data_IF_962115344952
#
_entry.id   IF_962115344952
#
_cell.length_a   1.000
_cell.length_b   1.000
_cell.length_c   1.000
_cell.angle_alpha   90.00
_cell.angle_beta   90.00
_cell.angle_gamma   90.00
#
_symmetry.space_group_name_H-M   'P 1'
#
loop_
_entity.id
_entity.type
_entity.pdbx_description
1 polymer ?
#
# COMPACT_ATOMS: atom_id res chain seq x y z
N UNK A 1 -18.20 6.58 -12.06
CA UNK A 1 -17.12 5.40 -11.57
C UNK A 1 -17.81 4.11 -11.43
N UNK A 2 -18.46 3.35 -12.38
CA UNK A 2 -19.09 1.97 -11.78
C UNK A 2 -18.32 1.21 -10.43
N UNK A 3 -18.63 0.77 -9.21
CA UNK A 3 -17.87 0.29 -8.57
C UNK A 3 -17.63 -1.63 -9.06
N UNK A 4 -16.27 -1.95 -8.75
CA UNK A 4 -16.12 -3.15 -9.46
C UNK A 4 -17.10 -4.20 -8.44
N UNK A 5 -17.59 -5.42 -9.57
CA UNK A 5 -18.16 -6.22 -8.85
C UNK A 5 -17.18 -7.10 -7.94
N UNK A 6 -16.72 -6.71 -7.12
CA UNK A 6 -16.00 -7.33 -6.33
C UNK A 6 -16.79 -8.34 -5.47
N UNK A 7 -16.70 -9.84 -6.12
CA UNK A 7 -16.37 -10.84 -5.22
C UNK A 7 -15.59 -11.35 -3.93
N UNK A 8 -15.56 -10.68 -2.89
CA UNK A 8 -14.94 -10.20 -1.71
C UNK A 8 -15.19 -11.26 -1.06
N UNK A 9 -13.99 -12.58 -0.62
CA UNK A 9 -14.58 -13.56 0.53
C UNK A 9 -13.30 -12.64 1.54
N UNK A 10 -14.09 -12.08 2.38
CA UNK A 10 -14.00 -11.77 3.60
C UNK A 10 -12.91 -12.46 5.00
N UNK A 11 -13.05 -14.17 4.34
CA UNK A 11 -11.95 -14.98 5.28
C UNK A 11 -10.78 -15.34 4.67
N UNK A 12 -10.59 -14.69 3.51
CA UNK A 12 -9.27 -15.05 2.45
C UNK A 12 -8.55 -13.69 2.19
N UNK A 13 -7.39 -13.91 2.85
CA UNK A 13 -6.30 -12.92 2.67
C UNK A 13 -6.00 -12.34 1.31
N UNK A 14 -5.84 -13.47 0.45
CA UNK A 14 -5.52 -13.18 -1.03
C UNK A 14 -6.90 -12.22 -1.87
N UNK A 15 -7.92 -12.94 -1.09
CA UNK A 15 -9.39 -12.26 -1.90
C UNK A 15 -9.39 -11.00 -1.41
N UNK A 16 -9.02 -10.27 0.02
CA UNK A 16 -9.42 -8.88 0.51
C UNK A 16 -8.01 -8.38 -0.34
N UNK A 17 -6.75 -8.67 -0.61
CA UNK A 17 -5.42 -8.35 -0.93
C UNK A 17 -5.79 -7.58 -2.70
N UNK A 18 -6.46 -8.97 -3.39
CA UNK A 18 -6.85 -8.36 -4.74
C UNK A 18 -7.95 -7.15 -4.87
N UNK A 19 -9.03 -6.90 -3.98
CA UNK A 19 -10.07 -6.06 -3.71
C UNK A 19 -9.06 -5.06 -2.56
N UNK A 20 -8.14 -4.48 -2.48
CA UNK A 20 -7.92 -3.71 -2.16
C UNK A 20 -6.72 -3.13 -3.16
N UNK A 21 -6.34 -3.65 -3.93
CA UNK A 21 -5.48 -3.60 -4.47
C UNK A 21 -5.83 -2.63 -5.85
N UNK A 22 -7.72 -3.54 -6.12
CA UNK A 22 -8.78 -2.28 -7.35
C UNK A 22 -8.73 -1.18 -6.71
N UNK A 23 -8.64 -1.17 -5.26
CA UNK A 23 -9.71 0.06 -4.70
C UNK A 23 -8.52 1.13 -4.92
N UNK A 24 -7.02 0.76 -4.98
CA UNK A 24 -6.13 1.93 -4.38
C UNK A 24 -6.10 2.11 -5.92
N UNK A 25 -5.75 1.52 -6.80
CA UNK A 25 -5.88 1.30 -8.50
C UNK A 25 -6.58 2.59 -9.03
N UNK A 26 -7.94 2.39 -8.67
CA UNK A 26 -9.21 3.51 -9.25
C UNK A 26 -9.46 4.47 -7.87
N UNK A 27 -8.75 4.79 -7.30
CA UNK A 27 -8.11 5.59 -6.12
C UNK A 27 -8.81 6.83 -6.98
N UNK A 28 -9.96 7.90 -6.32
CA UNK A 28 -10.21 9.17 -7.38
C UNK A 28 -8.88 10.33 -7.16
N UNK A 29 -8.13 10.28 -6.30
CA UNK A 29 -7.04 11.19 -5.87
C UNK A 29 -6.03 11.22 -6.59
N UNK A 30 -5.52 10.01 -6.59
CA UNK A 30 -4.27 9.37 -7.33
C UNK A 30 -4.76 9.12 -8.67
N UNK A 31 -6.04 9.38 -9.39
CA UNK A 31 -6.28 9.36 -10.62
C UNK A 31 -6.75 11.02 -11.14
N UNK A 32 -6.51 12.01 -10.14
CA UNK A 32 -6.36 13.01 -10.26
C UNK A 32 -5.46 13.96 -11.38
N UNK A 33 -4.16 12.42 -11.25
CA UNK A 33 -3.49 12.98 -12.29
C UNK A 33 -3.07 11.77 -13.13
N UNK A 34 -3.47 12.40 -14.31
CA UNK A 34 -3.36 10.88 -15.25
C UNK A 34 -2.35 10.18 -16.02
N UNK A 35 -0.91 10.96 -15.76
CA UNK A 35 0.25 10.92 -15.97
C UNK A 35 1.33 9.77 -15.41
N UNK A 36 1.00 8.71 -14.06
CA UNK A 36 1.31 8.01 -13.31
C UNK A 36 2.08 6.65 -13.87
N UNK A 37 2.83 6.27 -13.65
CA UNK A 37 3.42 4.62 -14.30
C UNK A 37 3.08 3.60 -13.49
N UNK A 38 2.93 4.21 -12.05
CA UNK A 38 3.14 3.08 -11.02
C UNK A 38 3.00 3.98 -9.50
N UNK A 39 2.50 3.24 -8.70
CA UNK A 39 2.33 3.93 -6.89
C UNK A 39 2.99 2.85 -5.89
N UNK A 40 3.11 3.74 -5.01
CA UNK A 40 3.48 2.81 -3.40
C UNK A 40 2.53 3.38 -2.50
N UNK A 41 1.56 2.55 -1.80
CA UNK A 41 0.90 2.92 -0.43
C UNK A 41 1.05 1.88 0.15
N UNK A 42 1.57 3.35 1.69
CA UNK A 42 2.18 2.63 2.74
C UNK A 42 1.25 2.65 3.93
N UNK A 43 0.56 1.38 4.74
CA UNK A 43 0.02 1.98 5.88
C UNK A 43 1.01 1.21 7.19
N UNK A 44 0.85 1.62 8.32
CA UNK A 44 1.40 1.60 9.54
C UNK A 44 0.02 1.23 10.44
N UNK A 45 -0.24 -0.13 10.94
CA UNK A 45 -0.88 0.16 12.15
C UNK A 45 -0.13 -0.23 13.26
N UNK A 46 -0.65 0.47 14.94
CA UNK A 46 -0.17 -0.32 15.73
C UNK A 46 -1.49 -0.57 16.61
N UNK A 47 -1.10 -0.67 18.48
CA UNK A 47 -2.17 -0.84 19.07
C UNK A 47 -3.21 0.45 19.16
N UNK A 48 -2.50 1.52 18.94
CA UNK A 48 -2.96 3.31 19.23
C UNK A 48 -3.60 4.19 18.30
N UNK A 49 -3.02 3.67 16.83
CA UNK A 49 -2.93 4.50 15.78
C UNK A 49 -2.78 3.86 14.79
N UNK A 50 -3.00 4.51 13.34
CA UNK A 50 -3.02 4.17 11.85
C UNK A 50 -2.41 5.21 11.51
N UNK A 51 -1.12 5.18 10.62
CA UNK A 51 -1.05 6.23 9.75
C UNK A 51 -1.12 5.58 8.08
N UNK A 52 -0.79 6.36 7.18
CA UNK A 52 -0.72 6.13 5.59
C UNK A 52 0.13 7.52 4.97
N UNK A 53 0.83 6.70 3.93
CA UNK A 53 1.68 7.58 2.84
C UNK A 53 1.70 6.49 1.88
N UNK A 54 1.88 8.11 0.39
CA UNK A 54 1.49 7.26 -0.55
C UNK A 54 2.73 8.54 -1.27
N UNK A 55 3.07 7.41 -2.43
CA UNK A 55 3.75 8.27 -3.95
C UNK A 55 3.55 7.72 -5.09
N UNK A 56 3.69 8.56 -5.98
CA UNK A 56 3.23 7.71 -7.49
C UNK A 56 4.62 8.04 -8.51
N UNK A 57 4.86 6.97 -9.31
CA UNK A 57 5.89 7.10 -10.11
C UNK A 57 5.66 7.47 -11.46
N UNK A 58 6.40 8.86 -12.08
CA UNK A 58 6.48 9.17 -13.38
C UNK A 58 7.24 9.08 -13.80
N UNK A 59 7.98 8.06 -14.65
CA UNK A 59 9.28 7.61 -15.00
C UNK A 59 10.16 7.42 -14.00
N UNK A 60 11.38 7.83 -14.05
CA UNK A 60 12.53 7.99 -12.89
C UNK A 60 11.87 8.55 -11.57
N UNK A 61 11.46 9.49 -12.02
CA UNK A 61 10.46 10.55 -10.76
C UNK A 61 9.45 9.49 -9.91
N UNK A 62 9.71 10.16 -8.48
CA UNK A 62 8.91 9.90 -7.43
C UNK A 62 8.19 10.59 -6.55
N UNK A 63 6.79 10.91 -6.52
CA UNK A 63 6.54 12.14 -6.08
C UNK A 63 5.49 11.83 -4.92
N UNK A 64 5.51 12.24 -3.63
CA UNK A 64 4.20 12.22 -2.65
C UNK A 64 3.07 12.49 -3.61
N UNK A 65 2.25 11.70 -3.56
CA UNK A 65 0.51 11.87 -3.49
C UNK A 65 -0.79 11.06 -2.79
N UNK A 66 -1.51 11.85 -2.89
CA UNK A 66 -2.54 11.91 -1.79
C UNK A 66 -3.25 10.46 -2.12
N UNK A 67 -3.72 10.17 -1.49
CA UNK A 67 -4.40 8.74 -1.78
C UNK A 67 -6.25 9.29 -0.80
N UNK A 68 -7.49 8.90 -1.56
CA UNK A 68 -8.57 9.23 -0.68
C UNK A 68 -8.76 9.13 0.76
N UNK A 69 -8.43 10.09 1.54
CA UNK A 69 -8.84 9.42 2.93
C UNK A 69 -10.01 7.99 3.30
N UNK A 70 -11.24 7.58 2.84
CA UNK A 70 -12.29 7.12 2.84
C UNK A 70 -11.93 6.09 1.59
N UNK A 71 -10.56 5.43 0.75
CA UNK A 71 -10.22 4.60 0.00
C UNK A 71 -10.88 3.03 1.20
N UNK A 72 -11.53 2.21 -0.07
CA UNK A 72 -11.95 0.93 1.23
C UNK A 72 -10.27 -0.08 1.69
N UNK A 73 -9.45 0.05 0.59
CA UNK A 73 -8.41 -0.57 0.65
C UNK A 73 -7.05 0.47 2.24
N UNK A 74 -7.75 1.26 2.69
CA UNK A 74 -7.13 2.01 4.01
C UNK A 74 -8.29 1.78 5.07
N UNK A 75 -9.35 1.15 5.00
CA UNK A 75 -10.50 1.08 5.76
C UNK A 75 -9.73 0.51 7.33
N UNK A 76 -9.31 0.98 8.33
CA UNK A 76 -9.01 0.29 9.66
C UNK A 76 -9.79 -1.25 10.10
N UNK A 77 -10.55 -1.35 9.87
CA UNK A 77 -11.49 -2.84 10.02
C UNK A 77 -10.81 -3.90 9.14
N UNK A 78 -10.75 -3.71 7.74
CA UNK A 78 -9.92 -4.29 6.74
C UNK A 78 -8.61 -4.65 6.92
N UNK A 79 -7.67 -3.73 6.96
CA UNK A 79 -6.95 -3.73 7.50
C UNK A 79 -6.44 -4.48 8.53
N UNK A 80 -6.90 -4.41 9.84
CA UNK A 80 -7.27 -5.21 10.97
C UNK A 80 -7.53 -6.98 10.53
N UNK A 81 -8.75 -7.02 10.04
CA UNK A 81 -8.89 -8.08 9.29
C UNK A 81 -7.72 -9.07 8.01
N UNK A 82 -7.00 -7.69 7.62
CA UNK A 82 -6.16 -8.67 6.79
C UNK A 82 -4.76 -8.85 7.56
N UNK A 83 -4.00 -8.08 8.61
CA UNK A 83 -3.56 -8.48 9.85
C UNK A 83 -3.87 -10.21 10.50
N UNK A 84 -4.96 -10.15 10.97
CA UNK A 84 -5.48 -10.95 11.01
C UNK A 84 -5.64 -12.27 10.48
N UNK A 85 -5.91 -12.33 9.16
CA UNK A 85 -5.83 -13.41 8.38
C UNK A 85 -4.27 -13.77 7.97
N UNK A 86 -3.47 -12.84 7.81
CA UNK A 86 -1.65 -12.80 7.66
C UNK A 86 -1.08 -13.21 9.03
N UNK A 87 -1.50 -12.87 10.43
CA UNK A 87 -0.79 -13.21 11.00
C UNK A 87 0.21 -14.32 11.30
N UNK A 88 1.69 -13.89 11.46
CA UNK A 88 2.31 -14.68 11.88
C UNK A 88 2.75 -15.72 12.91
N UNK A 89 2.57 -17.47 13.13
CA UNK A 89 2.68 -17.45 14.16
C UNK A 89 3.46 -17.03 15.42
N UNK A 90 4.84 -16.83 15.00
CA UNK A 90 5.54 -16.72 15.38
C UNK A 90 5.77 -15.16 16.03
N UNK A 91 5.45 -14.20 14.96
CA UNK A 91 6.04 -12.99 15.07
C UNK A 91 4.54 -11.86 15.23
N UNK A 92 3.55 -12.92 15.08
CA UNK A 92 2.29 -12.38 15.31
C UNK A 92 1.42 -11.31 14.16
N UNK A 93 0.81 -10.25 14.50
CA UNK A 93 0.65 -9.53 13.17
C UNK A 93 1.50 -8.69 13.04
N UNK A 94 1.61 -8.28 11.73
CA UNK A 94 2.58 -7.39 11.02
C UNK A 94 2.39 -5.01 11.71
N UNK A 95 3.10 -5.22 11.37
CA UNK A 95 3.28 -3.53 11.78
C UNK A 95 2.62 -2.14 10.39
N UNK A 96 3.70 -2.74 8.87
CA UNK A 96 3.18 -2.17 7.96
C UNK A 96 3.26 -2.43 6.96
N UNK A 97 2.01 -2.35 6.05
CA UNK A 97 1.64 -3.25 4.76
C UNK A 97 2.31 -2.30 3.69
N UNK A 98 3.15 -2.94 2.70
CA UNK A 98 3.54 -1.89 1.57
C UNK A 98 2.83 -2.43 0.48
N UNK A 99 2.12 -1.70 -0.05
CA UNK A 99 1.65 -2.20 -1.56
C UNK A 99 1.73 -1.72 -2.57
N UNK A 100 2.57 -1.82 -3.69
CA UNK A 100 3.19 -1.73 -4.78
C UNK A 100 2.23 -1.82 -5.83
N UNK A 101 2.27 -1.56 -7.06
CA UNK A 101 1.75 -1.11 -8.18
C UNK A 101 2.32 -0.82 -9.30
N UNK A 102 2.88 -1.76 -10.10
CA UNK A 102 3.07 -1.40 -11.57
C UNK A 102 2.54 -1.56 -12.63
N UNK A 103 1.76 -0.48 -13.54
CA UNK A 103 1.06 -0.07 -14.12
C UNK A 103 1.53 -0.49 -15.78
N UNK A 104 2.53 -0.44 -16.08
CA UNK A 104 3.11 -1.06 -17.41
C UNK A 104 3.53 -2.49 -17.26
N UNK A 105 3.33 -3.27 -16.20
CA UNK A 105 3.21 -4.61 -16.12
C UNK A 105 1.98 -5.07 -15.76
N UNK A 106 1.04 -4.46 -14.87
CA UNK A 106 -0.05 -4.47 -14.23
C UNK A 106 0.15 -5.49 -13.11
N UNK A 107 1.05 -5.11 -12.40
CA UNK A 107 1.49 -5.79 -11.26
C UNK A 107 1.36 -5.24 -10.25
N UNK A 108 0.68 -5.94 -9.13
CA UNK A 108 0.44 -5.83 -7.24
C UNK A 108 0.96 -6.75 -6.71
N UNK A 109 2.28 -6.07 -6.32
CA UNK A 109 3.01 -6.64 -5.36
C UNK A 109 2.74 -6.35 -3.93
N UNK A 110 3.16 -6.97 -2.61
CA UNK A 110 2.93 -6.30 -1.53
C UNK A 110 3.75 -7.08 -0.67
N UNK A 111 4.10 -6.18 0.57
CA UNK A 111 5.18 -6.94 1.78
C UNK A 111 4.42 -6.01 3.07
N UNK A 112 4.28 -7.20 3.86
CA UNK A 112 4.03 -6.96 5.31
C UNK A 112 4.99 -7.05 6.30
N UNK A 113 5.68 -6.10 6.85
CA UNK A 113 6.84 -5.66 7.86
C UNK A 113 6.42 -6.03 9.15
N UNK A 114 7.30 -6.81 10.41
CA UNK A 114 6.57 -6.72 11.49
C UNK A 114 7.19 -6.20 12.50
N UNK A 115 6.80 -5.58 13.79
CA UNK A 115 7.39 -5.08 14.60
C UNK A 115 9.09 -4.69 14.92
N UNK A 116 9.39 -3.58 14.34
CA UNK A 116 11.29 -3.69 14.45
C UNK A 116 11.96 -4.45 12.82
N UNK A 117 10.79 -4.64 12.28
CA UNK A 117 11.38 -4.13 10.78
C UNK A 117 10.71 -3.17 9.79
N UNK A 118 11.43 -2.07 10.26
CA UNK A 118 11.53 -1.06 9.33
C UNK A 118 11.28 -1.09 7.67
N UNK A 119 12.54 -1.44 7.36
CA UNK A 119 13.03 -1.48 5.90
C UNK A 119 12.91 0.00 5.18
N UNK A 120 13.17 0.80 6.28
CA UNK A 120 13.05 2.33 5.97
C UNK A 120 11.20 2.79 5.77
N UNK A 121 10.56 2.32 5.90
CA UNK A 121 9.23 2.66 5.82
C UNK A 121 8.26 2.65 6.95
N UNK A 122 8.87 3.36 7.96
CA UNK A 122 8.26 3.85 8.88
C UNK A 122 7.49 4.76 8.98
N UNK A 123 6.05 4.30 8.64
CA UNK A 123 5.21 5.94 8.33
C UNK A 123 4.65 6.62 9.70
N UNK A 124 4.39 5.08 10.88
CA UNK A 124 3.88 5.66 12.44
C UNK A 124 5.04 6.55 12.80
N UNK A 125 5.97 6.60 12.88
CA UNK A 125 7.29 7.36 13.14
C UNK A 125 7.18 8.57 12.07
N UNK A 126 6.65 8.51 10.92
CA UNK A 126 6.80 9.46 10.29
C UNK A 126 8.35 9.74 9.63
N UNK A 127 9.08 8.74 9.91
CA UNK A 127 10.69 8.65 9.06
C UNK A 127 10.52 7.31 7.79
N UNK A 128 10.04 7.96 7.02
CA UNK A 128 9.76 7.48 5.44
C UNK A 128 10.85 8.01 4.59
N UNK A 129 11.90 7.47 4.11
CA UNK A 129 12.82 8.58 3.37
C UNK A 129 12.73 8.16 2.02
N UNK A 130 12.65 9.68 1.41
CA UNK A 130 12.44 9.76 0.15
C UNK A 130 13.43 8.46 -0.87
N UNK A 131 14.08 8.37 -0.43
CA UNK A 131 15.52 7.27 -0.92
C UNK A 131 15.06 6.23 -0.90
N UNK A 132 14.56 5.56 0.07
CA UNK A 132 13.78 4.17 0.48
C UNK A 132 12.64 3.98 -0.76
N UNK A 133 11.90 4.59 -0.62
CA UNK A 133 10.57 5.13 -1.42
C UNK A 133 11.26 5.02 -3.10
N UNK A 134 12.45 5.52 -3.81
CA UNK A 134 12.90 6.08 -4.92
C UNK A 134 12.90 4.46 -5.60
N UNK A 135 13.58 3.76 -4.47
CA UNK A 135 14.13 2.41 -4.82
C UNK A 135 13.22 1.65 -5.11
N UNK A 136 11.85 1.49 -4.88
CA UNK A 136 10.65 0.68 -5.03
C UNK A 136 9.98 1.59 -6.06
N UNK A 137 10.53 1.92 -6.79
CA UNK A 137 10.01 2.83 -8.11
C UNK A 137 10.72 1.70 -9.28
N UNK A 138 9.64 1.29 -10.21
CA UNK A 138 10.23 0.22 -11.09
C UNK A 138 11.00 0.43 -12.30
N UNK A 139 11.08 1.69 -12.46
CA UNK A 139 12.20 2.55 -13.05
C UNK A 139 13.26 3.15 -12.95
N UNK A 140 13.40 3.07 -11.61
CA UNK A 140 14.18 3.48 -10.77
C UNK A 140 15.87 2.57 -11.06
N UNK A 141 16.63 3.46 -11.90
CA UNK A 141 18.52 2.62 -11.55
C UNK A 141 19.24 3.64 -10.45
N UNK A 142 19.69 2.15 -9.93
CA UNK A 142 20.87 3.31 -8.93
C UNK A 142 21.82 3.26 -9.81
N UNK A 143 22.13 4.87 -9.47
CA UNK A 143 23.89 4.95 -9.96
C UNK A 143 25.13 4.58 -9.67
#
# INVERSE_FOLDING_TARGET
MTTPDLNVDADSAESLLEAMAQCLVVDEQLNEYDDWHGFVSIAGLDETQGAQQAWRFVGEETLPTPIYIMNPALNPDILERLRELTADPERGKWQTWIALYDRESDTFEHTFLWPGEDAGCNVLGYDTPMATIETLNPAFKAE
#
